data_IF_492269663082
#
_entry.id   IF_492269663082
#
_cell.length_a   1.000
_cell.length_b   1.000
_cell.length_c   1.000
_cell.angle_alpha   90.00
_cell.angle_beta   90.00
_cell.angle_gamma   90.00
#
_symmetry.space_group_name_H-M   'P 1'
#
loop_
_entity.id
_entity.type
_entity.pdbx_description
1 polymer ?
#
# COMPACT_ATOMS: atom_id res chain seq x y z
N UNK A 1 -37.64 -10.57 -1.69
CA UNK A 1 -36.22 -9.25 -1.63
C UNK A 1 -36.19 -8.60 -1.11
N UNK A 2 -34.68 -8.97 -0.21
CA UNK A 2 -34.21 -8.25 0.86
C UNK A 2 -33.20 -7.44 0.07
N UNK A 3 -32.69 -6.32 0.10
CA UNK A 3 -31.19 -5.80 -0.57
C UNK A 3 -30.49 -5.96 0.62
N UNK A 4 -29.62 -6.40 1.04
CA UNK A 4 -28.58 -6.22 2.40
C UNK A 4 -27.78 -4.70 1.35
N UNK A 5 -27.93 -3.92 2.62
CA UNK A 5 -27.28 -2.45 2.69
C UNK A 5 -26.00 -2.99 2.63
N UNK A 6 -24.69 -2.69 1.94
CA UNK A 6 -23.49 -2.87 2.51
C UNK A 6 -23.19 -1.48 3.00
N UNK A 7 -22.41 -1.78 4.27
CA UNK A 7 -22.24 -0.59 4.66
C UNK A 7 -20.50 -0.33 4.43
N UNK A 8 -20.43 0.81 3.44
CA UNK A 8 -19.16 1.53 3.15
C UNK A 8 -18.65 1.80 4.60
N UNK A 9 -17.92 1.28 5.05
CA UNK A 9 -16.93 1.98 5.59
C UNK A 9 -15.69 2.90 5.40
N UNK A 10 -15.99 4.13 4.76
CA UNK A 10 -15.18 4.93 4.42
C UNK A 10 -14.47 5.14 6.32
N UNK A 11 -13.77 4.57 5.98
CA UNK A 11 -12.56 5.58 7.18
C UNK A 11 -11.53 7.11 6.87
N UNK A 12 -12.64 7.78 7.14
CA UNK A 12 -11.83 9.23 7.09
C UNK A 12 -11.37 9.66 8.22
N UNK A 13 -9.68 9.27 8.49
CA UNK A 13 -8.90 9.81 9.18
C UNK A 13 -9.18 11.60 9.68
N UNK A 14 -10.12 12.19 10.43
CA UNK A 14 -10.10 12.85 11.04
C UNK A 14 -8.53 13.52 11.74
N UNK A 15 -8.10 15.13 10.92
CA UNK A 15 -6.80 15.57 11.17
C UNK A 15 -6.97 15.80 12.68
N UNK A 16 -5.56 15.67 13.11
CA UNK A 16 -5.40 15.88 14.12
C UNK A 16 -4.08 17.44 13.84
N UNK A 17 -4.58 18.08 14.12
CA UNK A 17 -3.42 19.37 14.33
C UNK A 17 -2.27 18.95 15.27
N UNK A 18 -1.09 18.12 14.80
CA UNK A 18 -0.29 18.50 15.47
C UNK A 18 0.95 18.84 13.98
N UNK A 19 1.26 20.29 13.84
CA UNK A 19 2.32 21.18 13.49
C UNK A 19 3.11 19.84 12.76
N UNK A 20 2.45 19.82 11.10
CA UNK A 20 3.74 19.10 10.41
C UNK A 20 4.92 20.27 9.84
N UNK A 21 5.82 19.75 10.48
CA UNK A 21 6.72 20.58 9.73
C UNK A 21 6.86 21.12 8.67
N UNK A 22 6.64 22.10 7.79
CA UNK A 22 6.67 22.34 6.19
C UNK A 22 7.14 21.58 5.38
N UNK A 23 8.06 21.00 5.27
CA UNK A 23 8.79 20.37 4.77
C UNK A 23 9.85 19.06 4.43
N UNK A 24 8.38 17.68 5.17
CA UNK A 24 8.69 16.61 5.02
C UNK A 24 8.04 16.31 3.73
N UNK A 25 8.90 15.99 2.91
CA UNK A 25 9.07 15.48 1.31
C UNK A 25 8.00 14.09 1.29
N UNK A 26 7.05 14.02 1.11
CA UNK A 26 6.78 11.93 0.47
C UNK A 26 7.66 11.27 0.07
N UNK A 27 8.09 10.54 0.72
CA UNK A 27 9.42 9.66 0.22
C UNK A 27 9.38 8.81 -0.33
N UNK A 28 8.02 8.57 -0.34
CA UNK A 28 7.07 7.30 -1.61
C UNK A 28 7.24 7.58 -2.98
N UNK A 29 7.80 7.54 -3.65
CA UNK A 29 7.90 7.45 -5.34
C UNK A 29 6.08 6.87 -5.93
N UNK A 30 5.96 7.69 -7.19
CA UNK A 30 5.03 6.83 -7.73
C UNK A 30 3.90 6.84 -6.86
N UNK A 31 3.24 7.92 -5.61
CA UNK A 31 2.73 7.35 -4.74
C UNK A 31 1.39 7.43 -5.48
N UNK A 32 0.82 7.94 -6.66
CA UNK A 32 -0.67 7.63 -7.38
C UNK A 32 -0.50 7.13 -8.35
N UNK A 33 0.46 6.28 -8.78
CA UNK A 33 0.29 5.75 -9.94
C UNK A 33 0.38 6.06 -11.13
N UNK A 34 1.37 7.58 -10.75
CA UNK A 34 0.82 8.48 -12.44
C UNK A 34 1.74 8.34 -13.15
N UNK A 35 3.11 7.26 -12.71
CA UNK A 35 3.94 6.65 -13.79
C UNK A 35 4.19 5.27 -13.94
N UNK A 36 4.20 4.55 -15.57
CA UNK A 36 4.42 3.23 -15.64
C UNK A 36 4.75 2.36 -14.53
N UNK A 37 3.95 0.76 -14.15
CA UNK A 37 4.70 0.61 -13.10
C UNK A 37 4.82 -1.09 -13.76
N UNK A 38 6.20 -1.19 -13.31
CA UNK A 38 7.47 -2.05 -13.62
C UNK A 38 7.20 -2.93 -13.19
N UNK A 39 6.66 -4.38 -13.06
CA UNK A 39 6.20 -6.19 -12.59
C UNK A 39 7.56 -6.57 -12.93
N UNK A 40 7.46 -7.43 -12.34
CA UNK A 40 8.78 -8.51 -12.87
C UNK A 40 10.44 -8.82 -12.72
N UNK A 41 10.86 -7.97 -11.90
CA UNK A 41 12.46 -8.15 -11.25
C UNK A 41 12.99 -6.86 -11.94
N UNK A 42 12.41 -6.58 -13.68
CA UNK A 42 13.33 -5.53 -14.36
C UNK A 42 13.34 -3.81 -13.89
N UNK A 43 12.49 -3.58 -12.89
CA UNK A 43 12.13 -2.21 -12.24
C UNK A 43 13.47 -1.82 -10.99
N UNK A 44 13.68 -0.67 -10.83
CA UNK A 44 14.74 0.20 -10.26
C UNK A 44 14.00 -0.08 -8.60
N UNK A 45 14.64 -1.09 -8.08
CA UNK A 45 14.17 -1.51 -6.72
C UNK A 45 13.94 0.30 -5.88
N UNK A 46 14.86 1.18 -5.86
CA UNK A 46 15.06 2.46 -5.30
C UNK A 46 13.46 3.55 -5.43
N UNK A 47 13.30 3.40 -6.78
CA UNK A 47 12.11 4.18 -7.41
C UNK A 47 11.31 3.68 -7.81
N UNK A 48 10.74 2.54 -7.83
CA UNK A 48 9.85 1.70 -7.92
C UNK A 48 9.15 1.07 -6.95
N UNK A 49 7.75 0.20 -6.86
CA UNK A 49 7.15 0.06 -6.00
C UNK A 49 7.60 -1.60 -6.83
N UNK A 50 7.27 -2.25 -5.74
CA UNK A 50 8.02 -3.65 -5.98
C UNK A 50 7.33 -5.21 -5.74
N UNK A 51 6.88 -5.94 -6.34
CA UNK A 51 6.28 -6.81 -5.98
C UNK A 51 6.59 -8.24 -5.73
N UNK A 52 6.34 -9.04 -4.33
CA UNK A 52 6.65 -10.26 -4.13
C UNK A 52 5.62 -10.90 -3.86
N UNK A 53 5.62 -11.88 -5.00
CA UNK A 53 4.71 -12.69 -5.09
C UNK A 53 5.29 -14.54 -4.70
N UNK A 54 3.60 -14.93 -4.55
CA UNK A 54 3.49 -16.36 -4.22
C UNK A 54 3.09 -17.26 -5.26
N UNK A 55 3.62 -18.24 -6.09
CA UNK A 55 2.66 -19.11 -6.99
C UNK A 55 1.36 -18.74 -6.82
N UNK A 56 1.42 -17.89 -8.26
CA UNK A 56 -0.41 -18.02 -8.84
C UNK A 56 -1.14 -17.03 -8.54
N UNK A 57 -0.42 -15.80 -8.30
CA UNK A 57 -1.09 -13.90 -8.83
C UNK A 57 -1.06 -13.74 -10.55
N UNK A 58 -2.18 -13.80 -10.42
CA UNK A 58 -2.43 -13.54 -12.13
C UNK A 58 -2.44 -11.93 -12.58
N UNK A 59 -2.31 -10.77 -11.68
CA UNK A 59 -2.25 -9.67 -12.34
C UNK A 59 -2.14 -8.59 -10.95
N UNK A 60 -0.82 -7.29 -11.54
CA UNK A 60 -0.88 -6.43 -11.31
C UNK A 60 -1.24 -5.46 -11.99
N UNK A 61 -1.99 -3.94 -12.27
CA UNK A 61 -2.61 -3.12 -13.24
C UNK A 61 -2.98 -2.04 -12.46
N UNK A 62 -2.21 -1.02 -13.15
CA UNK A 62 -3.06 0.39 -13.41
C UNK A 62 -4.64 0.34 -13.55
N UNK A 63 -5.31 0.80 -12.43
CA UNK A 63 -6.68 1.87 -13.29
C UNK A 63 -7.19 2.74 -12.95
N UNK A 64 -7.94 3.14 -13.63
CA UNK A 64 -8.37 4.36 -13.29
C UNK A 64 -10.26 4.89 -12.94
N UNK A 65 -10.16 5.54 -12.34
CA UNK A 65 -11.85 6.18 -11.19
C UNK A 65 -11.90 5.34 -10.97
N UNK A 66 -10.68 4.76 -9.31
CA UNK A 66 -11.00 3.94 -8.72
C UNK A 66 -11.47 4.63 -7.58
N UNK A 67 -11.81 6.21 -7.45
CA UNK A 67 -12.21 6.53 -6.34
C UNK A 67 -11.89 6.51 -5.16
N UNK A 68 -10.33 6.83 -5.12
CA UNK A 68 -9.51 6.38 -4.04
C UNK A 68 -8.74 7.54 -3.86
N UNK A 69 -7.58 7.97 -3.91
CA UNK A 69 -7.00 9.21 -4.26
C UNK A 69 -6.35 9.35 -5.83
N UNK A 70 -6.60 10.34 -6.34
CA UNK A 70 -6.10 10.91 -7.39
C UNK A 70 -7.22 10.08 -8.79
N UNK A 71 -6.64 10.02 -9.73
CA UNK A 71 -7.44 9.78 -10.59
C UNK A 71 -7.12 7.84 -10.97
N UNK A 72 -5.21 7.45 -11.00
CA UNK A 72 -5.23 6.03 -11.04
C UNK A 72 -5.37 5.24 -9.88
N UNK A 73 -4.99 3.90 -9.50
CA UNK A 73 -4.84 2.68 -8.50
C UNK A 73 -3.92 1.90 -8.87
N UNK A 74 -3.40 1.22 -7.75
CA UNK A 74 -2.70 -0.36 -8.37
C UNK A 74 -3.89 -0.98 -8.08
N UNK A 75 -4.66 -1.72 -8.96
CA UNK A 75 -5.30 -3.21 -8.70
C UNK A 75 -4.25 -4.26 -8.96
N UNK A 76 -4.42 -4.90 -7.75
CA UNK A 76 -4.38 -6.57 -7.24
C UNK A 76 -5.21 -7.11 -7.61
N UNK A 77 -5.53 -8.14 -8.64
CA UNK A 77 -6.01 -9.42 -9.39
C UNK A 77 -5.70 -10.84 -8.59
N UNK A 78 -6.64 -10.93 -7.45
CA UNK A 78 -6.75 -12.28 -6.54
C UNK A 78 -7.48 -13.40 -7.10
N UNK A 79 -6.86 -14.13 -7.85
CA UNK A 79 -7.87 -15.34 -8.88
C UNK A 79 -8.08 -16.08 -7.79
N UNK A 80 -9.60 -16.72 -8.20
CA UNK A 80 -10.32 -17.70 -7.11
C UNK A 80 -8.87 -19.17 -6.65
N UNK A 81 -8.55 -19.29 -5.51
CA UNK A 81 -7.71 -20.62 -5.37
C UNK A 81 -5.98 -19.99 -5.39
N UNK A 82 -6.00 -18.98 -5.08
CA UNK A 82 -5.13 -18.01 -5.04
C UNK A 82 -4.53 -18.44 -3.62
N UNK A 83 -3.21 -19.10 -3.00
CA UNK A 83 -2.83 -19.09 -1.84
C UNK A 83 -1.48 -18.46 -1.46
N UNK A 84 -1.20 -18.16 -0.39
CA UNK A 84 0.06 -17.70 -0.20
C UNK A 84 0.03 -16.08 -0.13
N UNK A 85 1.17 -15.23 0.23
CA UNK A 85 0.85 -14.10 0.82
C UNK A 85 1.67 -12.79 -0.92
N UNK A 86 0.81 -11.69 -0.94
CA UNK A 86 1.29 -11.00 -1.72
C UNK A 86 2.09 -9.96 -1.05
N UNK A 87 2.88 -9.28 -1.34
CA UNK A 87 3.78 -8.29 -1.01
C UNK A 87 3.82 -7.08 -2.00
N UNK A 88 3.34 -5.61 -1.65
CA UNK A 88 3.66 -4.57 -2.46
C UNK A 88 4.17 -3.70 -1.57
N UNK A 89 5.57 -2.82 -2.00
CA UNK A 89 6.42 -2.33 -1.11
C UNK A 89 6.93 -1.70 -1.65
N UNK A 90 7.62 -0.46 -0.96
CA UNK A 90 9.12 0.62 -1.40
C UNK A 90 10.07 0.26 -0.45
N UNK A 91 11.10 0.42 -0.96
CA UNK A 91 12.15 0.22 -0.36
C UNK A 91 13.23 1.38 -0.18
N UNK A 92 13.97 1.87 0.98
CA UNK A 92 15.05 2.66 1.18
C UNK A 92 14.51 3.88 1.69
N UNK A 93 13.24 4.12 2.38
CA UNK A 93 12.77 4.72 3.26
C UNK A 93 14.00 5.77 4.07
N UNK A 94 14.73 6.82 4.03
CA UNK A 94 15.17 7.55 5.27
C UNK A 94 14.30 7.68 6.43
N UNK A 95 14.26 6.80 7.44
CA UNK A 95 13.84 7.09 8.67
C UNK A 95 15.07 8.11 9.65
N UNK A 96 14.99 8.93 10.26
CA UNK A 96 15.75 9.39 11.02
C UNK A 96 15.25 9.43 12.90
N UNK A 97 16.46 8.88 13.77
CA UNK A 97 16.05 8.76 14.65
C UNK A 97 15.11 9.44 15.77
N UNK A 98 14.05 9.29 16.35
CA UNK A 98 13.65 10.67 17.20
C UNK A 98 12.50 11.77 15.99
N UNK A 99 12.06 11.17 14.81
CA UNK A 99 11.56 11.99 13.59
C UNK A 99 10.46 11.24 13.74
N UNK A 100 9.32 11.90 13.74
CA UNK A 100 7.78 10.98 13.68
C UNK A 100 7.42 11.06 12.26
N UNK A 101 7.12 10.33 11.67
CA UNK A 101 6.40 10.54 10.47
C UNK A 101 5.18 9.85 10.30
N UNK A 102 4.42 10.36 9.43
CA UNK A 102 2.88 10.01 9.01
C UNK A 102 2.66 9.05 7.80
N UNK A 103 2.04 7.74 8.05
CA UNK A 103 1.41 6.89 6.99
C UNK A 103 0.54 6.84 6.78
N UNK A 104 -0.06 6.97 5.37
CA UNK A 104 -1.67 7.27 4.82
C UNK A 104 -1.58 6.70 3.57
N UNK A 105 -2.60 6.09 3.33
CA UNK A 105 -3.05 5.77 1.75
C UNK A 105 -4.35 5.39 1.95
N UNK A 106 -5.11 5.02 0.72
CA UNK A 106 -6.49 4.54 0.14
C UNK A 106 -6.10 3.60 -0.24
N UNK A 107 -7.30 2.71 0.13
CA UNK A 107 -7.25 1.47 -0.09
C UNK A 107 -9.09 0.91 0.04
N UNK A 108 -9.33 -0.18 -1.21
CA UNK A 108 -10.78 -0.93 -1.62
C UNK A 108 -10.57 -2.50 -1.50
N UNK A 109 -11.46 -2.98 -0.87
CA UNK A 109 -11.47 -4.27 -1.96
C UNK A 109 -13.18 -4.58 -1.84
N UNK A 110 -13.44 -5.47 -4.03
CA UNK A 110 -14.45 -6.12 -3.67
C UNK A 110 -14.95 -7.02 -3.00
N UNK A 111 -14.40 -7.76 -2.51
CA UNK A 111 -14.58 -8.32 -1.32
C UNK A 111 -14.53 -8.36 0.38
N UNK A 112 -15.09 -8.69 1.26
CA UNK A 112 -14.19 -8.38 3.03
C UNK A 112 -13.00 -8.59 2.72
N UNK A 113 -11.92 -8.05 2.95
CA UNK A 113 -10.58 -8.89 3.66
C UNK A 113 -9.61 -8.00 4.55
N UNK A 114 -8.75 -8.77 5.00
CA UNK A 114 -7.88 -8.31 6.09
C UNK A 114 -6.46 -7.93 4.85
N UNK A 115 -5.98 -6.79 5.21
CA UNK A 115 -4.44 -6.46 4.25
C UNK A 115 -3.58 -5.98 5.62
N UNK A 116 -2.64 -6.12 5.62
CA UNK A 116 -1.50 -6.06 6.48
C UNK A 116 -0.55 -5.04 5.96
N UNK A 117 0.03 -3.60 6.83
CA UNK A 117 0.66 -2.80 6.64
C UNK A 117 1.70 -2.55 7.45
N UNK A 118 3.11 -2.88 6.99
CA UNK A 118 4.25 -3.01 8.18
C UNK A 118 5.56 -2.16 7.33
N UNK A 119 5.80 -1.48 8.11
CA UNK A 119 7.32 -0.48 8.15
C UNK A 119 8.33 -1.96 8.68
N UNK A 120 8.86 -1.83 7.66
CA UNK A 120 10.20 -2.81 7.91
C UNK A 120 11.64 -2.48 7.88
N UNK A 121 12.33 -2.39 8.64
CA UNK A 121 13.82 -2.62 7.98
C UNK A 121 14.37 -3.26 7.83
N UNK A 122 15.39 -3.69 7.05
CA UNK A 122 16.64 -5.21 6.74
C UNK A 122 18.01 -4.59 7.99
N UNK A 123 18.47 -5.52 8.63
CA UNK A 123 19.45 -5.42 9.47
C UNK A 123 20.45 -6.51 8.89
N UNK A 124 21.27 -6.47 9.04
CA UNK A 124 22.32 -7.25 9.11
C UNK A 124 22.15 -9.07 8.73
N UNK A 125 21.14 -8.76 9.66
CA UNK A 125 20.68 -10.39 10.12
C UNK A 125 19.41 -11.29 9.45
N UNK A 126 18.56 -10.06 9.57
CA UNK A 126 17.21 -10.38 9.48
C UNK A 126 16.11 -9.08 9.14
N UNK A 127 15.16 -9.52 8.51
CA UNK A 127 14.02 -8.34 8.84
C UNK A 127 13.14 -8.33 10.19
N UNK A 128 13.56 -6.77 10.29
CA UNK A 128 13.05 -6.17 11.71
C UNK A 128 11.54 -5.68 11.24
N UNK A 129 10.46 -5.92 12.22
CA UNK A 129 9.19 -5.13 11.42
C UNK A 129 9.31 -3.89 13.15
N UNK A 130 9.13 -2.28 12.41
CA UNK A 130 9.63 -1.45 13.62
C UNK A 130 8.26 -1.00 13.31
N UNK A 131 6.94 -1.07 12.85
CA UNK A 131 5.46 -1.14 12.83
C UNK A 131 4.68 -1.82 12.33
N UNK A 132 3.21 -2.08 12.68
CA UNK A 132 2.50 -3.08 11.81
C UNK A 132 0.99 -2.44 12.34
N UNK A 133 0.12 -2.37 11.54
CA UNK A 133 -1.09 -2.69 11.83
C UNK A 133 -2.07 -3.71 10.30
N UNK A 134 -3.35 -4.00 10.97
CA UNK A 134 -4.39 -5.15 10.29
C UNK A 134 -5.11 -3.54 10.08
N UNK A 135 -5.98 -3.87 9.09
CA UNK A 135 -6.96 -2.85 8.15
C UNK A 135 -8.07 -4.07 7.91
N UNK A 136 -9.00 -3.77 8.16
CA UNK A 136 -10.37 -4.28 7.25
C UNK A 136 -11.06 -3.06 6.00
N UNK A 137 -11.21 -4.04 5.36
CA UNK A 137 -11.52 -3.18 4.32
C UNK A 137 -12.99 -4.19 3.57
#
# INVERSE_FOLDING_TARGET
MSRKLICLASFVLALGLSGTPANAQNQMRNWEFDEPFVTGGGGNINTQWWLWEAANFTGLSVVQGAALSGENALQVAIPPGASGSLQVYQSFLKLEQGVTYTISFMARADAPRTITVRLMGRTLYNWQTFWLRLEFN
#
